data_IF_366213807378
#
_entry.id   IF_366213807378
#
_cell.length_a   1.000
_cell.length_b   1.000
_cell.length_c   1.000
_cell.angle_alpha   90.00
_cell.angle_beta   90.00
_cell.angle_gamma   90.00
#
_symmetry.space_group_name_H-M   'P 1'
#
loop_
_entity.id
_entity.type
_entity.pdbx_description
1 polymer ?
#
# COMPACT_ATOMS: atom_id res chain seq x y z
N UNK A 1 11.40 26.11 41.90
CA UNK A 1 11.82 24.80 41.63
C UNK A 1 12.38 24.49 40.72
N UNK A 2 13.54 24.27 40.01
CA UNK A 2 14.28 24.36 39.02
C UNK A 2 13.58 23.34 38.18
N UNK A 3 12.65 22.18 39.33
CA UNK A 3 12.16 21.38 38.91
C UNK A 3 10.63 21.55 38.05
N UNK A 4 10.37 22.56 38.30
CA UNK A 4 8.56 22.68 37.75
C UNK A 4 8.84 23.66 36.64
N UNK A 5 8.10 23.71 35.48
CA UNK A 5 8.33 24.91 34.93
C UNK A 5 7.22 25.69 34.88
N UNK A 6 7.33 27.06 35.05
CA UNK A 6 6.70 28.35 35.42
C UNK A 6 5.95 27.67 34.05
N UNK A 7 4.48 28.05 33.81
CA UNK A 7 3.93 28.10 32.60
C UNK A 7 3.35 29.90 32.82
N UNK A 8 3.12 30.19 31.77
CA UNK A 8 2.35 31.69 31.40
C UNK A 8 0.78 31.80 31.40
N UNK A 9 0.54 32.12 32.57
CA UNK A 9 -0.41 32.30 33.01
C UNK A 9 -1.51 33.45 32.15
N UNK A 10 -1.06 33.57 31.32
CA UNK A 10 -2.05 34.31 30.10
C UNK A 10 -2.49 33.63 29.22
N UNK A 11 -1.59 32.85 28.59
CA UNK A 11 -1.79 31.69 27.61
C UNK A 11 -2.88 30.67 28.21
N UNK A 12 -2.66 30.37 29.31
CA UNK A 12 -3.99 29.48 30.52
C UNK A 12 -5.28 30.15 30.32
N UNK A 13 -5.40 31.30 30.07
CA UNK A 13 -6.34 31.98 30.18
C UNK A 13 -7.23 31.92 29.03
N UNK A 14 -6.26 32.40 28.38
CA UNK A 14 -6.76 32.13 26.90
C UNK A 14 -7.37 30.98 26.16
N UNK A 15 -6.84 29.76 26.26
CA UNK A 15 -7.12 28.43 26.41
C UNK A 15 -8.30 28.06 27.01
N UNK A 16 -9.10 27.53 26.14
CA UNK A 16 -10.81 26.59 26.46
C UNK A 16 -10.17 25.54 26.78
N UNK A 17 -10.61 24.71 27.26
CA UNK A 17 -10.74 23.45 27.31
C UNK A 17 -10.82 22.41 26.75
N UNK A 18 -11.66 22.96 24.92
CA UNK A 18 -12.23 22.18 24.14
C UNK A 18 -10.56 22.69 22.99
N UNK A 19 -9.91 23.41 23.02
CA UNK A 19 -8.85 23.50 22.68
C UNK A 19 -7.61 22.74 23.32
N UNK A 20 -7.82 22.17 24.94
CA UNK A 20 -6.71 21.61 25.91
C UNK A 20 -6.54 20.33 25.33
N UNK A 21 -8.00 19.63 24.84
CA UNK A 21 -8.28 18.53 24.72
C UNK A 21 -8.32 18.06 23.27
N UNK A 22 -8.29 19.29 22.04
CA UNK A 22 -8.32 18.77 21.00
C UNK A 22 -7.07 17.65 20.41
N UNK A 23 -6.88 17.24 19.05
CA UNK A 23 -6.56 16.21 18.38
C UNK A 23 -6.13 16.60 17.28
N UNK A 24 -5.14 16.30 16.59
CA UNK A 24 -4.97 15.99 15.22
C UNK A 24 -5.53 14.61 14.70
N UNK A 25 -6.48 14.89 13.75
CA UNK A 25 -7.06 13.52 13.40
C UNK A 25 -5.86 12.93 12.42
N UNK A 26 -5.60 11.46 12.69
CA UNK A 26 -5.07 10.47 11.27
C UNK A 26 -4.81 11.15 9.96
N UNK A 27 -4.34 11.41 9.13
CA UNK A 27 -4.34 11.41 7.65
C UNK A 27 -3.39 10.11 7.25
N UNK A 28 -4.00 9.69 6.09
CA UNK A 28 -3.23 8.81 5.42
C UNK A 28 -1.76 9.19 4.53
N UNK A 29 -1.55 8.12 4.28
CA UNK A 29 -0.32 8.76 3.10
C UNK A 29 -0.54 7.90 2.10
N UNK A 30 -0.58 8.85 0.91
CA UNK A 30 -0.33 8.31 -0.67
C UNK A 30 0.37 7.03 -0.73
N UNK A 31 -0.04 5.96 -0.95
CA UNK A 31 0.73 4.87 -1.40
C UNK A 31 0.71 4.89 -2.57
N UNK A 32 1.87 4.32 -3.81
CA UNK A 32 2.05 4.04 -4.71
C UNK A 32 1.34 2.30 -5.36
N UNK A 33 0.24 2.34 -5.21
CA UNK A 33 -0.44 0.95 -5.33
C UNK A 33 0.53 -0.13 -6.49
N UNK A 34 0.72 0.49 -7.22
CA UNK A 34 1.56 -0.22 -8.65
C UNK A 34 2.86 -1.19 -8.19
N UNK A 35 3.58 -0.40 -6.94
CA UNK A 35 4.44 -0.61 -6.56
C UNK A 35 4.33 -1.36 -5.64
N UNK A 36 3.16 -1.91 -5.17
CA UNK A 36 2.75 -3.22 -4.24
C UNK A 36 2.66 -3.99 -4.71
N UNK A 37 2.73 -5.24 -3.81
CA UNK A 37 2.21 -6.90 -4.45
C UNK A 37 0.96 -6.77 -4.49
N UNK A 38 -0.10 -7.45 -4.88
CA UNK A 38 -1.68 -7.91 -5.36
C UNK A 38 -1.27 -8.91 -4.11
N UNK A 39 -2.84 -7.97 -3.58
CA UNK A 39 -2.73 -8.42 -2.05
C UNK A 39 -3.89 -9.51 -2.07
N UNK A 40 -4.43 -10.08 -3.16
CA UNK A 40 -5.02 -11.02 -3.22
C UNK A 40 -4.32 -12.39 -3.37
N UNK A 41 -3.56 -12.38 -3.06
CA UNK A 41 -2.28 -13.56 -3.57
C UNK A 41 -2.77 -15.29 -2.60
N UNK A 42 -3.83 -15.76 -2.72
CA UNK A 42 -4.61 -16.54 -1.98
C UNK A 42 -3.55 -17.95 -2.13
N UNK A 43 -2.06 -18.09 -3.21
CA UNK A 43 -1.10 -19.27 -2.42
C UNK A 43 0.48 -18.51 -2.93
N UNK A 44 0.77 -18.09 -1.50
CA UNK A 44 1.88 -17.80 -1.10
C UNK A 44 2.72 -16.91 -1.93
N UNK A 45 2.34 -16.07 -2.78
CA UNK A 45 2.22 -15.58 -3.98
C UNK A 45 3.81 -14.66 -4.21
N UNK A 46 4.33 -14.17 -5.18
CA UNK A 46 5.15 -13.27 -5.79
C UNK A 46 5.33 -11.72 -4.95
N UNK A 47 6.55 -11.58 -4.35
CA UNK A 47 6.98 -10.75 -4.10
C UNK A 47 7.13 -9.21 -4.71
N UNK A 48 6.60 -9.43 -6.05
CA UNK A 48 6.80 -8.51 -7.07
C UNK A 48 5.63 -7.44 -6.91
N UNK A 49 6.38 -6.33 -7.35
CA UNK A 49 4.62 -5.66 -7.48
C UNK A 49 3.68 -5.53 -8.93
N UNK A 50 2.73 -4.94 -8.64
CA UNK A 50 1.73 -5.07 -9.82
C UNK A 50 2.93 -4.51 -11.26
N UNK A 51 3.39 -3.51 -10.68
CA UNK A 51 3.96 -2.59 -12.18
C UNK A 51 4.93 -4.26 -12.88
N UNK A 52 6.01 -4.56 -11.98
CA UNK A 52 6.94 -5.16 -12.48
C UNK A 52 6.67 -7.17 -12.60
N UNK A 53 4.82 -7.05 -12.21
CA UNK A 53 4.37 -8.47 -13.33
C UNK A 53 3.76 -7.83 -14.75
N UNK A 54 3.58 -6.52 -15.00
CA UNK A 54 2.87 -6.06 -16.13
C UNK A 54 4.08 -6.21 -17.25
N UNK A 55 5.27 -5.85 -16.79
CA UNK A 55 6.32 -5.61 -17.55
C UNK A 55 6.55 -6.77 -18.13
N UNK A 56 6.03 -7.70 -17.65
CA UNK A 56 6.49 -9.37 -18.17
C UNK A 56 6.56 -9.90 -19.56
N UNK A 57 7.12 -9.92 -20.41
CA UNK A 57 6.19 -10.91 -21.54
C UNK A 57 6.07 -12.43 -21.29
N UNK A 58 4.76 -12.63 -20.86
CA UNK A 58 3.97 -14.22 -20.63
C UNK A 58 3.77 -14.57 -21.88
N UNK A 59 3.47 -14.55 -22.93
CA UNK A 59 2.91 -14.97 -24.00
C UNK A 59 4.75 -15.71 -24.74
N UNK A 60 4.23 -17.30 -24.75
CA UNK A 60 5.38 -18.24 -25.45
C UNK A 60 4.79 -19.06 -26.82
N UNK A 61 3.65 -18.21 -27.47
CA UNK A 61 2.89 -18.66 -28.33
C UNK A 61 2.68 -20.31 -28.25
N UNK A 62 2.91 -21.13 -27.32
CA UNK A 62 2.57 -22.13 -27.25
C UNK A 62 1.42 -23.05 -27.81
N UNK A 63 0.30 -21.68 -28.37
CA UNK A 63 -0.98 -22.29 -29.32
C UNK A 63 -0.61 -23.11 -30.39
N UNK A 64 0.50 -22.81 -30.87
CA UNK A 64 0.71 -22.79 -32.31
C UNK A 64 1.36 -24.35 -32.29
N UNK A 65 1.44 -25.12 -30.83
CA UNK A 65 2.48 -26.33 -31.04
C UNK A 65 0.85 -27.62 -31.06
N UNK A 66 -0.07 -27.21 -30.57
CA UNK A 66 -1.47 -28.14 -30.70
C UNK A 66 -2.18 -28.34 -32.09
N UNK A 67 -1.81 -27.60 -32.82
CA UNK A 67 -2.66 -27.28 -34.28
C UNK A 67 -1.58 -28.04 -35.10
N UNK A 68 0.02 -27.81 -34.91
CA UNK A 68 0.82 -29.01 -35.88
C UNK A 68 0.96 -30.15 -35.56
N UNK A 69 0.27 -31.18 -34.25
CA UNK A 69 0.05 -32.43 -34.31
C UNK A 69 -0.88 -33.16 -35.26
N UNK A 70 0.08 -33.92 -36.48
CA UNK A 70 -1.08 -34.41 -37.51
C UNK A 70 -2.50 -35.09 -36.69
N UNK A 71 -3.77 -34.98 -37.02
CA UNK A 71 -4.45 -35.99 -36.35
C UNK A 71 -4.63 -37.46 -36.80
N UNK A 72 -3.40 -37.90 -36.84
CA UNK A 72 -3.01 -39.99 -36.76
C UNK A 72 -4.36 -40.41 -35.59
N UNK A 73 -5.62 -39.90 -37.40
CA UNK A 73 -6.80 -40.58 -36.81
C UNK A 73 -7.71 -40.81 -37.32
N UNK A 74 -7.73 -42.31 -38.52
CA UNK A 74 -8.72 -43.41 -38.72
C UNK A 74 -7.61 -43.72 -39.82
#
# INVERSE_FOLDING_TARGET
MDSEVQRDGRVLDLTDDAWREDRLPYEDVTIPLSELPEAEQDNGGSTESVKEQEMKWSDLALQSLHENTPNTGT
#
